data_IF_871383754110
#
_entry.id   IF_871383754110
#
_cell.length_a   1.000
_cell.length_b   1.000
_cell.length_c   1.000
_cell.angle_alpha   90.00
_cell.angle_beta   90.00
_cell.angle_gamma   90.00
#
_symmetry.space_group_name_H-M   'P 1'
#
loop_
_entity.id
_entity.type
_entity.pdbx_description
1 polymer ?
#
# COMPACT_ATOMS: atom_id res chain seq x y z
N UNK A 1 -8.11 7.69 2.21
CA UNK A 1 -9.60 8.65 1.53
C UNK A 1 -8.74 9.65 0.65
N UNK A 2 -9.02 9.74 -0.55
CA UNK A 2 -8.81 10.64 -1.55
C UNK A 2 -9.69 11.85 -1.75
N UNK A 3 -9.33 12.88 -1.45
CA UNK A 3 -10.02 13.86 -1.48
C UNK A 3 -10.36 14.60 -2.68
N UNK A 4 -11.09 14.19 -3.75
CA UNK A 4 -11.14 14.90 -4.97
C UNK A 4 -11.61 16.53 -4.75
N UNK A 5 -11.19 17.04 -5.96
CA UNK A 5 -11.99 18.35 -6.36
C UNK A 5 -13.70 18.17 -6.33
N UNK A 6 -14.21 19.27 -5.97
CA UNK A 6 -15.53 19.09 -5.97
C UNK A 6 -16.11 20.56 -6.10
N UNK A 7 -17.50 20.78 -6.19
CA UNK A 7 -18.63 21.76 -5.94
C UNK A 7 -19.76 21.28 -5.39
N UNK A 8 -20.04 22.00 -3.78
CA UNK A 8 -19.49 22.89 -2.73
C UNK A 8 -18.28 22.40 -2.40
N UNK A 9 -18.46 21.34 -2.14
CA UNK A 9 -17.39 20.60 -0.83
C UNK A 9 -16.70 19.24 -2.27
N UNK A 10 -15.69 18.98 -1.55
CA UNK A 10 -14.53 18.05 -2.25
C UNK A 10 -15.20 16.34 -1.84
N UNK A 11 -15.10 15.73 -3.05
CA UNK A 11 -15.66 14.65 -3.07
C UNK A 11 -14.26 13.22 -2.54
N UNK A 12 -15.20 12.67 -1.62
CA UNK A 12 -14.26 11.93 -1.07
C UNK A 12 -14.39 9.99 -1.74
N UNK A 13 -13.20 9.86 -1.75
CA UNK A 13 -13.65 8.41 -2.38
C UNK A 13 -12.32 7.93 -1.47
N UNK A 14 -12.81 6.23 -1.73
CA UNK A 14 -12.23 4.82 -0.99
C UNK A 14 -11.07 4.86 -1.80
N UNK A 15 -9.76 5.25 -1.43
CA UNK A 15 -8.38 4.90 -2.49
C UNK A 15 -7.56 4.29 -1.63
N UNK A 16 -6.47 4.19 -2.14
CA UNK A 16 -5.16 3.79 -2.13
C UNK A 16 -4.82 2.36 -2.47
N UNK A 17 -3.47 1.90 -3.17
CA UNK A 17 -3.00 0.98 -3.39
C UNK A 17 -3.92 -0.36 -2.58
N UNK A 18 -3.17 -0.87 -1.63
CA UNK A 18 -3.88 -1.75 -0.80
C UNK A 18 -5.45 -1.78 -0.70
N UNK A 19 -6.59 -0.94 -0.58
CA UNK A 19 -7.76 -1.02 -0.03
C UNK A 19 -8.46 -1.82 -1.71
N UNK A 20 -7.89 -0.52 -3.23
CA UNK A 20 -8.19 -1.16 -4.39
C UNK A 20 -8.08 -2.52 -4.51
N UNK A 21 -6.80 -3.05 -4.22
CA UNK A 21 -6.61 -4.74 -4.44
C UNK A 21 -7.45 -5.33 -3.44
N UNK A 22 -7.69 -5.08 -2.42
CA UNK A 22 -8.35 -6.01 -1.46
C UNK A 22 -10.04 -5.94 -2.22
N UNK A 23 -10.50 -4.81 -2.57
CA UNK A 23 -11.84 -4.55 -3.24
C UNK A 23 -11.88 -5.42 -4.76
N UNK A 24 -11.12 -5.36 -5.93
CA UNK A 24 -11.04 -5.85 -7.40
C UNK A 24 -10.77 -7.26 -6.54
N UNK A 25 -10.07 -7.72 -5.58
CA UNK A 25 -9.95 -9.28 -5.17
C UNK A 25 -11.09 -10.18 -5.07
N UNK A 26 -11.76 -9.25 -3.92
CA UNK A 26 -12.92 -10.01 -3.63
C UNK A 26 -14.22 -9.83 -5.02
N UNK A 27 -14.24 -8.84 -5.42
CA UNK A 27 -14.85 -8.93 -6.72
C UNK A 27 -14.88 -10.05 -7.31
N UNK A 28 -13.57 -10.44 -8.02
CA UNK A 28 -13.13 -11.63 -8.83
C UNK A 28 -13.38 -12.76 -7.72
N UNK A 29 -14.03 -12.59 -6.46
CA UNK A 29 -14.41 -13.58 -6.03
C UNK A 29 -13.47 -14.42 -4.91
N UNK A 30 -12.99 -14.19 -4.79
CA UNK A 30 -11.64 -14.20 -3.66
C UNK A 30 -12.10 -14.03 -2.28
N UNK A 31 -11.72 -15.03 -0.88
CA UNK A 31 -11.53 -14.37 0.48
C UNK A 31 -10.34 -13.49 0.78
N UNK A 32 -11.19 -12.76 0.64
CA UNK A 32 -10.21 -11.41 1.38
C UNK A 32 -10.46 -10.54 2.55
N UNK A 33 -9.31 -10.72 3.43
CA UNK A 33 -9.10 -9.92 4.56
C UNK A 33 -8.26 -8.42 4.40
N UNK A 34 -8.90 -7.73 4.87
CA UNK A 34 -7.80 -6.50 4.78
C UNK A 34 -7.18 -5.86 6.02
N UNK A 35 -6.11 -5.63 6.40
CA UNK A 35 -5.38 -5.33 7.83
C UNK A 35 -5.14 -4.07 7.77
N UNK A 36 -5.98 -3.12 8.05
CA UNK A 36 -5.44 -1.86 8.68
C UNK A 36 -6.11 -1.36 9.64
N UNK A 37 -5.51 0.13 10.37
CA UNK A 37 -6.02 0.67 11.20
C UNK A 37 -7.56 1.60 10.51
N UNK A 38 -8.40 1.45 10.62
CA UNK A 38 -9.69 2.25 10.33
C UNK A 38 -10.24 2.43 10.65
N UNK A 39 -10.35 4.40 10.85
CA UNK A 39 -10.45 5.48 12.17
C UNK A 39 -12.29 5.10 12.20
N UNK A 40 -12.52 6.11 13.65
CA UNK A 40 -14.36 5.69 13.77
C UNK A 40 -14.91 7.12 13.42
N UNK A 41 -13.95 8.06 12.69
CA UNK A 41 -14.64 9.25 11.66
C UNK A 41 -15.54 8.96 11.24
N UNK A 42 -15.65 10.09 10.06
CA UNK A 42 -16.83 9.96 9.26
C UNK A 42 -16.13 9.00 7.91
N UNK A 43 -14.88 9.66 7.59
CA UNK A 43 -14.09 8.64 6.50
C UNK A 43 -13.87 7.29 6.89
N UNK A 44 -13.24 7.54 7.93
CA UNK A 44 -13.50 5.33 8.18
C UNK A 44 -14.54 4.39 8.10
N UNK A 45 -15.57 5.35 8.84
CA UNK A 45 -17.00 5.29 8.21
C UNK A 45 -17.34 5.09 6.82
N UNK A 46 -17.20 5.90 6.09
CA UNK A 46 -17.45 5.76 5.00
C UNK A 46 -16.51 4.57 4.17
N UNK A 47 -15.17 4.36 4.64
CA UNK A 47 -14.38 3.49 3.79
C UNK A 47 -14.41 1.88 4.39
N UNK A 48 -15.04 1.86 5.32
CA UNK A 48 -15.58 0.50 6.22
C UNK A 48 -16.93 0.25 5.27
N UNK A 49 -17.93 0.91 5.17
CA UNK A 49 -19.21 0.63 4.30
C UNK A 49 -19.07 -0.01 3.46
N UNK A 50 -17.72 0.69 2.67
CA UNK A 50 -17.44 0.82 1.13
C UNK A 50 -17.10 -0.85 0.82
N UNK A 51 -15.69 -1.01 2.37
CA UNK A 51 -15.00 -2.48 1.45
C UNK A 51 -15.76 -3.80 1.80
N UNK A 52 -16.89 -3.14 2.94
CA UNK A 52 -17.93 -4.06 2.88
C UNK A 52 -18.61 -4.66 2.13
N UNK A 53 -19.20 -3.45 1.52
CA UNK A 53 -20.06 -3.41 0.06
C UNK A 53 -19.44 -4.47 -0.95
N UNK A 54 -18.15 -4.08 -0.93
CA UNK A 54 -17.69 -4.66 -2.35
C UNK A 54 -17.17 -6.32 -1.93
N UNK A 55 -17.05 -6.90 -0.50
CA UNK A 55 -17.03 -8.34 0.02
C UNK A 55 -15.98 -8.31 0.80
N UNK A 56 -15.37 -7.26 1.18
CA UNK A 56 -14.01 -7.30 1.62
C UNK A 56 -13.98 -7.63 3.48
N UNK A 57 -13.47 -9.15 3.84
CA UNK A 57 -13.86 -8.63 5.55
C UNK A 57 -12.80 -7.78 6.07
N UNK A 58 -13.34 -7.27 7.02
CA UNK A 58 -12.94 -6.64 7.99
C UNK A 58 -12.35 -7.28 9.66
N UNK A 59 -12.67 -8.78 9.23
CA UNK A 59 -12.30 -9.05 10.90
C UNK A 59 -10.38 -8.54 11.66
N UNK A 60 -9.78 -8.51 10.66
CA UNK A 60 -8.48 -8.28 11.04
C UNK A 60 -8.44 -6.74 10.89
N UNK A 61 -9.31 -5.65 10.80
CA UNK A 61 -8.95 -4.60 10.66
C UNK A 61 -9.22 -3.89 12.14
N UNK A 62 -8.24 -3.20 12.36
CA UNK A 62 -8.47 -2.65 13.77
C UNK A 62 -9.79 -1.17 13.47
N UNK A 63 -10.42 -1.03 14.37
CA UNK A 63 -11.31 0.49 14.97
C UNK A 63 -10.15 1.03 16.05
N UNK A 64 -10.24 2.48 15.08
CA UNK A 64 -8.84 2.97 15.69
C UNK A 64 -9.64 4.88 15.77
N UNK A 65 -8.95 5.16 17.09
CA UNK A 65 -9.65 6.65 17.30
C UNK A 65 -8.79 7.67 16.95
N UNK A 66 -7.54 7.52 16.12
CA UNK A 66 -6.90 8.11 15.46
C UNK A 66 -7.65 8.74 14.07
N UNK A 67 -7.09 9.72 13.72
CA UNK A 67 -7.98 10.44 12.36
C UNK A 67 -7.50 9.49 10.80
N UNK A 68 -8.46 9.31 9.73
CA UNK A 68 -8.44 8.94 8.83
C UNK A 68 -6.89 9.49 7.97
N UNK A 69 -6.02 8.84 7.45
CA UNK A 69 -5.53 9.39 6.50
C UNK A 69 -5.93 9.79 5.12
N UNK A 70 -5.34 10.46 4.77
CA UNK A 70 -6.15 11.61 3.68
C UNK A 70 -5.07 12.18 2.59
N UNK A 71 -5.51 11.94 1.00
CA UNK A 71 -4.82 12.30 -0.14
C UNK A 71 -5.71 13.37 -0.19
N UNK A 72 -5.32 14.68 -0.49
CA UNK A 72 -6.28 15.83 -1.10
C UNK A 72 -5.47 15.94 -2.64
N UNK A 73 -6.41 15.90 -3.36
CA UNK A 73 -6.14 16.55 -4.90
C UNK A 73 -6.35 17.43 -5.61
N UNK A 74 -5.76 18.25 -5.72
CA UNK A 74 -5.48 19.53 -6.54
C UNK A 74 -5.08 19.53 -7.71
N UNK A 75 -6.11 20.22 -8.62
CA UNK A 75 -5.84 20.22 -10.54
C UNK A 75 -4.99 21.69 -10.50
N UNK A 76 -3.70 21.44 -10.93
CA UNK A 76 -3.43 23.34 -11.45
C UNK A 76 -3.87 23.90 -12.52
N UNK A 77 -3.81 24.96 -12.93
CA UNK A 77 -4.31 24.96 -14.25
C UNK A 77 -4.23 24.84 -15.70
N UNK A 78 -2.99 23.97 -15.59
CA UNK A 78 -2.45 22.58 -16.39
C UNK A 78 -3.02 21.53 -16.92
N UNK A 79 -3.97 21.06 -15.89
CA UNK A 79 -4.31 19.92 -15.53
C UNK A 79 -3.21 19.10 -14.59
N UNK A 80 -2.66 19.16 -14.26
CA UNK A 80 -1.34 18.12 -13.63
C UNK A 80 -2.01 18.39 -12.11
N UNK A 81 -2.00 17.30 -11.49
CA UNK A 81 -2.59 16.96 -9.86
C UNK A 81 -1.21 16.69 -9.31
N UNK A 82 -1.71 17.94 -8.00
CA UNK A 82 -0.85 17.57 -7.03
C UNK A 82 -1.91 16.75 -6.25
N UNK A 83 -0.47 16.33 -4.96
CA UNK A 83 -1.10 15.19 -3.83
C UNK A 83 -0.85 16.01 -2.73
N UNK A 84 -1.70 16.39 -1.55
CA UNK A 84 -1.15 16.97 -0.41
C UNK A 84 -2.01 15.60 0.77
N UNK A 85 -0.70 15.03 1.58
CA UNK A 85 -1.00 13.84 2.48
C UNK A 85 -1.24 14.19 3.91
N UNK A 86 -2.12 14.03 4.67
CA UNK A 86 -1.98 13.79 6.16
C UNK A 86 -1.90 12.50 6.46
N UNK A 87 -0.69 12.23 7.16
CA UNK A 87 -0.34 10.73 7.65
C UNK A 87 -0.29 10.99 8.75
N UNK A 88 0.69 12.00 9.60
CA UNK A 88 1.14 11.86 10.58
C UNK A 88 -0.06 12.10 12.26
N UNK A 89 0.16 10.13 12.51
CA UNK A 89 -0.98 10.62 13.45
C UNK A 89 -2.18 10.02 13.29
N UNK A 90 -2.13 9.18 11.82
CA UNK A 90 -3.42 8.41 11.10
C UNK A 90 -3.84 6.98 11.75
N UNK A 91 -5.08 6.60 11.80
CA UNK A 91 -4.81 5.55 11.90
C UNK A 91 -4.30 4.16 10.91
N UNK A 92 -4.24 4.52 9.56
CA UNK A 92 -3.35 3.34 8.77
C UNK A 92 -2.10 3.24 9.31
N UNK A 93 -1.47 4.12 9.51
CA UNK A 93 -0.40 3.94 9.84
C UNK A 93 0.60 4.08 11.32
N UNK A 94 -0.77 3.57 12.55
CA UNK A 94 0.02 3.16 13.45
C UNK A 94 -0.04 1.44 13.86
N UNK A 95 0.74 1.00 13.05
CA UNK A 95 0.26 -0.77 13.29
C UNK A 95 1.28 -1.12 14.44
N UNK A 96 0.67 -2.00 15.27
CA UNK A 96 1.40 -2.67 15.92
C UNK A 96 1.17 -3.59 16.59
N UNK A 97 2.33 -4.37 17.29
CA UNK A 97 2.15 -6.00 17.65
C UNK A 97 0.80 -6.62 18.17
N UNK A 98 0.06 -5.58 19.30
CA UNK A 98 -0.73 -5.98 19.78
C UNK A 98 -1.95 -6.22 18.92
N UNK A 99 -2.33 -5.86 17.76
CA UNK A 99 -3.62 -5.98 16.96
C UNK A 99 -3.35 -6.94 16.13
N UNK A 100 -2.17 -6.88 15.28
CA UNK A 100 -1.57 -7.72 13.70
C UNK A 100 -1.83 -9.18 14.85
N UNK A 101 -2.69 -9.80 13.50
CA UNK A 101 -2.85 -11.44 13.84
C UNK A 101 -1.44 -12.10 13.82
N UNK A 102 -1.97 -13.17 14.77
CA UNK A 102 -0.80 -14.13 14.74
C UNK A 102 -0.18 -14.91 13.28
N UNK A 103 1.36 -14.91 12.92
CA UNK A 103 1.02 -15.33 11.48
C UNK A 103 1.22 -16.99 11.60
N UNK A 104 0.92 -17.74 12.78
CA UNK A 104 0.85 -19.00 12.80
C UNK A 104 -0.41 -19.02 12.45
N UNK A 105 -1.23 -18.65 13.33
CA UNK A 105 -2.84 -19.19 13.00
C UNK A 105 -3.70 -18.33 11.71
N UNK A 106 -3.12 -17.02 11.48
CA UNK A 106 -3.76 -16.38 10.16
C UNK A 106 -3.43 -17.11 8.67
N UNK A 107 -2.55 -17.77 8.70
CA UNK A 107 -1.72 -18.39 7.31
C UNK A 107 -2.60 -18.06 6.59
N UNK A 108 -2.26 -17.03 5.61
CA UNK A 108 -2.73 -16.78 4.38
C UNK A 108 -2.58 -17.44 3.08
N UNK A 109 -3.16 -17.55 2.28
CA UNK A 109 -2.38 -18.08 0.80
C UNK A 109 -1.60 -17.27 0.50
N UNK A 110 -1.97 -15.83 0.72
CA UNK A 110 -0.79 -14.49 0.00
C UNK A 110 -0.78 -13.49 0.67
N UNK A 111 -0.29 -13.13 0.81
CA UNK A 111 0.06 -11.32 1.39
C UNK A 111 0.29 -10.80 0.71
N UNK A 112 -0.44 -9.32 0.12
CA UNK A 112 -0.44 -8.44 -0.38
C UNK A 112 -0.12 -7.11 0.19
N UNK A 113 1.19 -6.58 0.16
CA UNK A 113 1.31 -5.49 0.67
C UNK A 113 2.43 -4.42 -0.25
N UNK A 114 2.09 -2.88 0.27
CA UNK A 114 2.43 -1.72 -0.15
C UNK A 114 2.12 -0.54 0.05
N UNK A 115 2.90 0.17 -1.22
CA UNK A 115 2.67 1.92 -0.66
C UNK A 115 3.27 2.51 0.65
N UNK A 116 2.92 3.32 1.03
CA UNK A 116 2.99 4.19 2.16
C UNK A 116 3.38 3.24 3.29
N UNK A 117 2.32 2.70 3.76
CA UNK A 117 2.49 1.74 4.91
C UNK A 117 3.81 1.37 5.10
N UNK A 118 4.46 0.82 4.01
CA UNK A 118 6.03 -0.34 4.06
C UNK A 118 7.20 0.85 4.70
N UNK A 119 6.51 2.37 4.93
CA UNK A 119 8.10 3.15 4.53
C UNK A 119 7.53 4.27 6.05
N UNK A 120 6.57 3.95 6.10
CA UNK A 120 5.92 5.46 7.20
C UNK A 120 6.13 4.85 8.87
N UNK A 121 6.98 5.28 9.18
CA UNK A 121 7.56 4.66 10.69
C UNK A 121 5.97 5.51 11.76
N UNK A 122 5.99 4.79 13.16
CA UNK A 122 6.75 3.53 13.92
C UNK A 122 6.29 2.32 13.09
N UNK A 123 5.16 2.40 12.17
CA UNK A 123 4.08 1.20 11.53
C UNK A 123 5.21 0.55 10.64
N UNK A 124 5.84 1.00 9.85
CA UNK A 124 6.45 0.44 8.98
C UNK A 124 7.49 -1.38 9.44
N UNK A 125 8.20 -0.73 10.27
CA UNK A 125 8.97 -1.47 11.20
C UNK A 125 8.21 -2.39 11.48
N UNK A 126 7.17 -2.70 12.35
CA UNK A 126 6.25 -3.20 13.02
C UNK A 126 5.62 -4.31 12.00
N UNK A 127 4.98 -3.56 11.12
CA UNK A 127 4.54 -4.34 9.78
C UNK A 127 5.62 -5.51 9.15
N UNK A 128 6.85 -5.05 8.55
CA UNK A 128 8.01 -5.68 8.37
C UNK A 128 8.19 -6.93 8.96
N UNK A 129 8.76 -6.55 10.42
CA UNK A 129 8.86 -7.76 11.03
C UNK A 129 7.73 -8.38 11.36
N UNK A 130 6.45 -8.48 11.56
CA UNK A 130 5.06 -9.26 11.65
C UNK A 130 5.25 -9.32 9.76
N UNK A 131 5.47 -9.49 8.50
CA UNK A 131 5.59 -9.48 7.12
C UNK A 131 6.73 -10.69 6.76
N UNK A 132 7.86 -10.15 7.88
CA UNK A 132 8.95 -11.80 7.67
C UNK A 132 8.44 -12.98 8.20
N UNK A 133 7.35 -13.07 9.41
CA UNK A 133 6.83 -14.17 9.66
C UNK A 133 6.27 -14.87 8.76
N UNK A 134 5.04 -13.77 8.61
CA UNK A 134 3.89 -14.50 7.27
C UNK A 134 5.04 -14.84 6.43
N UNK A 135 6.03 -14.40 5.72
CA UNK A 135 6.80 -14.67 4.42
C UNK A 135 7.38 -16.53 4.65
N UNK A 136 7.06 -16.42 6.13
CA UNK A 136 7.25 -18.25 6.28
C UNK A 136 5.94 -19.44 6.09
N UNK A 137 5.25 -18.95 5.41
CA UNK A 137 4.14 -20.07 5.68
C UNK A 137 3.40 -19.21 3.87
N UNK A 138 3.71 -18.20 3.49
CA UNK A 138 2.99 -17.89 2.44
C UNK A 138 3.65 -16.82 1.72
N UNK A 139 3.85 -16.61 0.42
CA UNK A 139 3.86 -15.81 -0.78
C UNK A 139 3.50 -14.68 -0.28
N UNK A 140 4.45 -13.00 -0.22
CA UNK A 140 4.46 -11.72 -0.20
C UNK A 140 4.06 -11.24 -1.95
N UNK A 141 2.91 -10.38 -2.14
CA UNK A 141 3.15 -9.72 -3.53
C UNK A 141 3.64 -8.27 -3.07
N UNK A 142 4.31 -7.47 -3.50
CA UNK A 142 4.62 -6.60 -3.01
C UNK A 142 4.86 -4.90 -4.13
N UNK A 143 3.75 -4.09 -4.22
CA UNK A 143 3.84 -3.22 -5.05
C UNK A 143 4.21 -2.00 -4.14
N UNK A 144 5.82 -1.65 -4.38
CA UNK A 144 6.02 -0.28 -3.18
C UNK A 144 5.59 1.20 -4.06
N UNK A 145 4.79 1.29 -5.10
CA UNK A 145 4.10 2.44 -5.26
C UNK A 145 4.54 3.90 -4.92
N UNK A 146 5.89 4.49 -5.58
CA UNK A 146 6.49 5.09 -5.12
C UNK A 146 6.11 6.20 -4.77
N UNK A 147 5.97 7.27 -3.73
CA UNK A 147 5.35 8.48 -3.55
C UNK A 147 6.74 9.88 -3.21
N UNK A 148 7.56 10.37 -4.15
CA UNK A 148 9.00 10.85 -3.59
C UNK A 148 7.98 12.28 -2.51
N UNK A 149 7.18 12.45 -3.27
CA UNK A 149 6.78 13.62 -2.07
C UNK A 149 6.46 13.44 -0.63
N UNK A 150 6.30 12.47 0.04
CA UNK A 150 6.02 11.80 1.25
C UNK A 150 7.32 11.38 1.66
N UNK A 151 8.68 10.98 1.03
CA UNK A 151 9.74 10.53 1.26
C UNK A 151 10.76 10.91 0.20
N UNK A 152 11.07 12.74 0.54
CA UNK A 152 12.07 12.76 -0.60
C UNK A 152 13.08 12.49 -0.35
N UNK A 153 13.57 11.80 0.03
CA UNK A 153 15.13 10.94 0.24
C UNK A 153 15.03 9.31 -0.11
N UNK A 154 15.51 9.45 -1.52
CA UNK A 154 14.91 8.54 -2.40
C UNK A 154 16.13 7.40 -2.12
N UNK A 155 16.98 7.44 -1.36
CA UNK A 155 18.41 6.77 -1.13
C UNK A 155 17.66 5.94 0.28
N UNK A 156 17.00 6.60 1.16
CA UNK A 156 16.47 6.01 2.26
C UNK A 156 15.45 5.24 1.45
N UNK A 157 14.57 5.59 0.67
CA UNK A 157 13.25 4.89 0.31
C UNK A 157 13.84 4.24 -0.44
N UNK A 158 15.00 3.61 -1.52
CA UNK A 158 15.04 2.64 -2.06
C UNK A 158 15.38 1.83 -1.11
N UNK A 159 16.38 1.91 -0.27
CA UNK A 159 16.96 1.17 1.15
C UNK A 159 15.87 0.17 1.62
N UNK A 160 14.49 0.66 2.15
CA UNK A 160 13.58 0.66 2.46
C UNK A 160 12.33 -0.45 1.48
N UNK A 161 12.71 0.31 -0.01
CA UNK A 161 11.79 -0.68 -0.86
C UNK A 161 12.96 -2.47 -0.92
N UNK A 162 14.05 -2.36 -0.89
CA UNK A 162 15.02 -3.25 -1.11
C UNK A 162 15.06 -4.18 0.07
N UNK A 163 14.59 -4.01 1.30
CA UNK A 163 14.23 -4.94 2.32
C UNK A 163 12.87 -5.54 2.36
N UNK A 164 12.07 -4.94 1.34
CA UNK A 164 10.50 -5.23 1.09
C UNK A 164 10.69 -6.48 0.17
N UNK A 165 11.99 -6.30 -1.15
CA UNK A 165 12.24 -6.98 -2.13
C UNK A 165 12.59 -7.88 -1.69
N UNK A 166 13.64 -8.41 -0.85
CA UNK A 166 13.68 -9.29 0.31
C UNK A 166 13.01 -10.60 0.54
N UNK A 167 12.11 -10.58 1.14
CA UNK A 167 10.96 -10.80 1.36
C UNK A 167 9.65 -11.16 0.47
N UNK A 168 9.72 -10.84 -0.71
CA UNK A 168 8.89 -10.87 -1.55
C UNK A 168 8.70 -12.06 -2.68
N UNK A 169 8.06 -12.68 -2.89
CA UNK A 169 8.12 -13.79 -4.10
C UNK A 169 7.56 -12.93 -5.43
N UNK A 170 6.24 -12.10 -5.15
CA UNK A 170 6.46 -11.41 -6.67
C UNK A 170 6.28 -9.98 -5.98
N UNK A 171 7.07 -8.94 -7.19
CA UNK A 171 7.15 -7.64 -7.05
C UNK A 171 6.45 -6.97 -8.20
N UNK A 172 5.87 -5.85 -7.91
CA UNK A 172 4.95 -5.11 -8.99
C UNK A 172 5.67 -3.60 -8.89
N UNK A 173 6.06 -3.14 -10.11
CA UNK A 173 6.84 -1.57 -10.41
C UNK A 173 6.04 -1.16 -11.54
N UNK A 174 6.04 0.15 -11.27
CA UNK A 174 5.25 1.54 -12.80
C UNK A 174 6.84 1.40 -13.21
N UNK A 175 6.86 1.83 -14.33
CA UNK A 175 8.30 2.65 -14.95
C UNK A 175 8.26 3.79 -14.00
N UNK A 176 7.59 4.31 -13.58
CA UNK A 176 7.55 5.94 -12.55
C UNK A 176 8.55 5.30 -11.40
N UNK A 177 7.96 4.53 -11.26
CA UNK A 177 8.43 3.15 -9.64
C UNK A 177 10.09 3.30 -9.68
N UNK A 178 10.47 2.61 -10.96
CA UNK A 178 11.43 2.32 -11.03
C UNK A 178 12.56 3.97 -11.79
N UNK A 179 12.07 4.41 -12.81
CA UNK A 179 12.48 5.89 -12.66
C UNK A 179 12.98 6.73 -11.76
N UNK A 180 12.34 6.73 -10.44
CA UNK A 180 12.44 7.62 -9.70
C UNK A 180 13.67 6.53 -8.29
N UNK A 181 13.57 5.59 -8.40
CA UNK A 181 14.18 4.63 -7.23
C UNK A 181 15.56 4.15 -8.15
N UNK A 182 15.27 3.99 -9.32
CA UNK A 182 16.62 3.94 -9.75
C UNK A 182 16.93 4.14 -11.37
N UNK A 183 17.09 5.87 -11.18
CA UNK A 183 17.37 6.70 -12.30
C UNK A 183 18.60 6.18 -12.95
N UNK A 184 18.08 6.25 -14.34
CA UNK A 184 18.73 5.64 -15.29
C UNK A 184 19.67 4.21 -15.70
N UNK A 185 18.67 3.15 -14.82
CA UNK A 185 18.57 1.51 -14.84
C UNK A 185 17.24 1.78 -16.34
N UNK A 186 17.84 0.35 -16.72
CA UNK A 186 16.50 -0.22 -17.37
C UNK A 186 15.75 -1.10 -16.02
N UNK A 187 14.32 -1.31 -16.84
CA UNK A 187 13.59 -1.51 -16.10
C UNK A 187 13.71 -3.31 -15.79
N UNK A 188 14.38 -3.94 -17.12
CA UNK A 188 14.63 -5.05 -17.10
C UNK A 188 15.73 -5.78 -16.20
N UNK A 189 16.37 -4.15 -16.59
CA UNK A 189 17.99 -4.84 -15.58
C UNK A 189 17.57 -4.95 -13.96
N UNK A 190 16.91 -4.16 -13.71
CA UNK A 190 16.30 -4.15 -12.56
C UNK A 190 14.97 -5.13 -12.04
N UNK A 191 14.56 -5.82 -12.73
CA UNK A 191 13.90 -7.04 -12.70
C UNK A 191 15.07 -8.00 -12.70
N UNK A 192 16.18 -8.10 -13.23
CA UNK A 192 16.90 -8.97 -12.75
C UNK A 192 17.38 -9.32 -11.95
N UNK A 193 17.73 -7.91 -11.45
CA UNK A 193 18.23 -8.12 -9.84
C UNK A 193 17.37 -8.41 -8.94
N UNK A 194 16.25 -8.11 -9.26
CA UNK A 194 15.25 -8.63 -7.94
C UNK A 194 14.93 -10.09 -8.58
N UNK A 195 15.46 -10.84 -9.14
CA UNK A 195 15.01 -12.35 -9.56
C UNK A 195 16.63 -12.50 -9.11
N UNK A 196 17.51 -12.24 -8.89
CA UNK A 196 18.49 -12.97 -8.56
C UNK A 196 18.82 -12.56 -6.94
N UNK A 197 18.09 -11.74 -6.36
CA UNK A 197 17.43 -11.93 -4.97
C UNK A 197 16.47 -12.34 -4.09
N UNK A 198 15.84 -13.71 -5.27
CA UNK A 198 15.18 -14.79 -4.78
C UNK A 198 13.65 -13.89 -5.03
N UNK A 199 13.35 -13.21 -5.91
CA UNK A 199 11.63 -12.56 -6.25
C UNK A 199 11.53 -13.84 -7.41
N UNK A 200 10.28 -14.38 -7.41
CA UNK A 200 10.09 -15.20 -8.38
C UNK A 200 9.23 -14.92 -9.77
N UNK A 201 9.08 -13.40 -9.26
CA UNK A 201 8.01 -12.83 -10.50
C UNK A 201 8.26 -11.45 -10.49
N UNK A 202 8.39 -10.67 -11.54
CA UNK A 202 8.46 -9.18 -11.32
C UNK A 202 7.32 -8.55 -12.60
N UNK A 203 6.85 -7.73 -12.24
CA UNK A 203 5.51 -7.41 -13.03
C UNK A 203 5.68 -5.97 -13.74
N UNK A 204 6.15 -5.86 -14.57
CA UNK A 204 6.68 -3.68 -14.62
C UNK A 204 5.28 -3.40 -15.48
N UNK A 205 4.64 -2.37 -15.03
CA UNK A 205 3.57 -1.77 -16.10
C UNK A 205 4.45 -0.50 -17.01
N UNK A 206 3.68 -0.21 -17.40
CA UNK A 206 4.06 0.67 -18.82
C UNK A 206 2.80 2.09 -19.04
N UNK A 207 2.14 2.36 -18.31
CA UNK A 207 1.18 3.10 -18.54
C UNK A 207 -0.08 2.62 -19.61
N UNK A 208 0.24 3.70 -20.41
CA UNK A 208 -0.42 2.74 -22.31
C UNK A 208 -0.12 2.23 -22.66
N UNK A 209 0.98 1.30 -22.54
CA UNK A 209 2.33 0.89 -23.43
C UNK A 209 1.66 -0.57 -22.48
N UNK A 210 1.08 -0.95 -21.39
CA UNK A 210 0.92 -2.58 -21.16
C UNK A 210 1.26 -2.60 -19.51
#
# INVERSE_FOLDING_TARGET
>A
IDLLPGEPERIAVVGGGPANTAKALSRLGHDVQFIDGISSDAYGKSARAELVRDGVGLDLALNSDLPTCTATVSLSSDGSASYEFLINGTATFAFDNSWLPDPERFKPEVLQIGTLVTIIEPGASVLYDWAVKVSEFAPIVFDPNIRPSVMPDLIKYRDEVEKWIKISSVVKFSEDDIAALYPNEDPVGIAKVCIEKGVQLVVITRGANG
#
